data_IF_703262364622
#
_entry.id   IF_703262364622
#
_cell.length_a   1.000
_cell.length_b   1.000
_cell.length_c   1.000
_cell.angle_alpha   90.00
_cell.angle_beta   90.00
_cell.angle_gamma   90.00
#
_symmetry.space_group_name_H-M   'P 1'
#
loop_
_entity.id
_entity.type
_entity.pdbx_description
1 polymer ?
#
# COMPACT_ATOMS: atom_id res chain seq x y z
N UNK A 1 4.82 21.69 -19.50
CA UNK A 1 3.97 21.15 -18.04
C UNK A 1 3.79 19.92 -17.02
N UNK A 2 4.69 19.64 -16.25
CA UNK A 2 4.89 18.79 -15.82
C UNK A 2 3.80 18.71 -14.44
N UNK A 3 2.83 17.87 -15.08
CA UNK A 3 1.18 17.72 -14.21
C UNK A 3 1.77 17.10 -12.84
N UNK A 4 1.30 17.21 -11.49
CA UNK A 4 1.14 16.74 -10.42
C UNK A 4 0.66 15.53 -10.76
N UNK A 5 1.99 14.19 -10.48
CA UNK A 5 1.28 12.98 -10.82
C UNK A 5 0.36 12.46 -9.82
N UNK A 6 0.35 13.41 -8.82
CA UNK A 6 -1.01 12.95 -7.47
C UNK A 6 -2.34 13.61 -7.83
N UNK A 7 -2.29 14.61 -8.38
CA UNK A 7 -3.35 15.81 -8.56
C UNK A 7 -4.80 15.22 -9.39
N UNK A 8 -4.88 13.65 -9.59
CA UNK A 8 -5.83 13.28 -10.02
C UNK A 8 -7.00 12.06 -9.70
N UNK A 9 -6.61 11.44 -8.08
CA UNK A 9 -6.73 10.91 -7.33
C UNK A 9 -7.99 11.16 -6.61
N UNK A 10 -8.70 10.42 -6.13
CA UNK A 10 -10.15 11.41 -5.43
C UNK A 10 -9.86 10.74 -4.06
N UNK A 11 -9.12 9.23 -4.05
CA UNK A 11 -8.76 8.18 -2.53
C UNK A 11 -7.04 9.07 -2.17
N UNK A 12 -7.38 8.98 -0.85
CA UNK A 12 -5.70 9.37 -0.51
C UNK A 12 -5.37 8.78 1.03
N UNK A 13 -4.47 8.13 1.63
CA UNK A 13 -3.83 8.01 2.88
C UNK A 13 -2.90 8.20 2.80
N UNK A 14 -1.98 8.64 4.29
CA UNK A 14 -1.08 8.55 3.99
C UNK A 14 -0.77 7.95 5.87
N UNK A 15 0.46 7.33 5.32
CA UNK A 15 1.06 6.20 6.32
C UNK A 15 2.42 7.15 7.10
N UNK A 16 2.96 6.58 8.03
CA UNK A 16 4.05 7.89 8.17
C UNK A 16 5.15 8.07 7.54
N UNK A 17 5.58 6.87 6.23
CA UNK A 17 6.43 6.56 5.27
C UNK A 17 6.17 6.69 3.91
N UNK A 18 4.75 6.21 3.98
CA UNK A 18 4.53 6.09 2.43
C UNK A 18 2.72 6.41 2.44
N UNK A 19 2.35 7.86 1.10
CA UNK A 19 1.12 8.30 0.94
C UNK A 19 0.92 7.50 -0.56
N UNK A 20 -0.44 6.89 -0.70
CA UNK A 20 -0.86 6.34 -1.39
C UNK A 20 -2.09 7.71 -1.97
N UNK A 21 -2.27 7.51 -3.07
CA UNK A 21 -3.08 8.05 -4.46
C UNK A 21 -3.95 7.15 -5.01
N UNK A 22 -5.09 7.06 -5.00
CA UNK A 22 -6.00 6.48 -6.01
C UNK A 22 -7.04 6.43 -6.27
N UNK A 23 -7.90 6.13 -7.41
CA UNK A 23 -9.34 5.89 -7.65
C UNK A 23 -10.50 4.29 -7.34
N UNK A 24 -11.35 4.29 -7.72
CA UNK A 24 -11.52 2.91 -8.33
C UNK A 24 -12.36 3.67 -9.42
N UNK A 25 -12.50 2.18 -10.59
CA UNK A 25 -13.22 2.23 -11.60
C UNK A 25 -13.65 0.79 -11.41
N UNK A 26 -14.61 0.72 -12.79
CA UNK A 26 -15.60 -0.47 -12.74
C UNK A 26 -15.23 -0.66 -14.31
N UNK A 27 -14.01 -1.08 -14.85
CA UNK A 27 -14.01 -1.38 -16.08
C UNK A 27 -14.88 -2.12 -16.71
N UNK A 28 -15.53 -3.20 -16.60
CA UNK A 28 -16.15 -4.17 -16.94
C UNK A 28 -17.00 -4.56 -15.87
N UNK A 29 -18.33 -5.10 -15.96
CA UNK A 29 -19.23 -5.87 -15.47
C UNK A 29 -18.28 -7.17 -14.66
N UNK A 30 -18.45 -7.34 -13.21
CA UNK A 30 -17.55 -8.04 -12.37
C UNK A 30 -16.62 -7.41 -12.20
N UNK A 31 -15.78 -6.33 -12.71
CA UNK A 31 -14.06 -6.56 -12.21
C UNK A 31 -14.50 -4.67 -11.29
N UNK A 32 -13.51 -4.79 -10.20
CA UNK A 32 -13.36 -3.70 -10.15
C UNK A 32 -11.84 -3.49 -10.07
N UNK A 33 -11.32 -2.08 -10.45
CA UNK A 33 -10.09 -1.84 -10.89
C UNK A 33 -9.80 -0.95 -9.56
N UNK A 34 -8.74 -0.99 -8.93
CA UNK A 34 -8.46 -0.15 -8.28
C UNK A 34 -6.43 0.12 -8.76
N UNK A 35 -7.03 1.96 -9.49
CA UNK A 35 -5.63 2.36 -9.62
C UNK A 35 -5.17 3.44 -8.96
N UNK A 36 -3.65 3.50 -8.88
CA UNK A 36 -3.07 4.66 -8.37
C UNK A 36 -1.17 5.09 -8.37
N UNK A 37 -1.06 5.47 -7.55
CA UNK A 37 0.26 5.87 -7.22
C UNK A 37 0.72 5.82 -5.51
N UNK A 38 1.73 5.12 -5.83
CA UNK A 38 2.81 5.49 -4.09
C UNK A 38 3.32 6.10 -4.68
N UNK A 39 3.61 7.38 -2.90
CA UNK A 39 4.31 8.49 -3.36
C UNK A 39 4.96 8.01 -2.01
N UNK A 40 6.80 8.13 -1.51
CA UNK A 40 7.76 8.37 -0.44
C UNK A 40 8.13 9.98 -0.75
N UNK A 41 7.13 10.19 0.31
CA UNK A 41 7.36 12.42 0.56
C UNK A 41 8.82 12.29 1.05
N UNK A 42 8.89 11.39 2.53
CA UNK A 42 9.93 12.15 3.54
C UNK A 42 10.53 10.77 4.00
N UNK A 43 10.67 9.77 3.40
CA UNK A 43 11.90 8.27 4.22
C UNK A 43 13.21 8.59 3.39
N UNK A 44 13.98 8.67 4.43
CA UNK A 44 15.61 8.73 3.65
C UNK A 44 15.77 7.48 3.75
N UNK A 45 14.73 6.42 3.66
CA UNK A 45 15.10 4.86 3.72
C UNK A 45 14.15 4.77 1.82
N UNK A 46 14.52 4.05 1.09
CA UNK A 46 14.06 3.86 -0.10
C UNK A 46 13.17 2.59 0.36
N UNK A 47 12.12 2.39 0.00
CA UNK A 47 11.12 1.25 0.39
C UNK A 47 11.63 0.06 -0.79
N UNK A 48 11.79 -1.02 -0.12
CA UNK A 48 12.33 -2.08 -1.57
C UNK A 48 11.17 -2.77 -2.07
N UNK A 49 9.67 -3.24 -1.35
CA UNK A 49 8.89 -4.23 -1.64
C UNK A 49 7.61 -3.47 -0.75
N UNK A 50 6.72 -2.99 -1.92
CA UNK A 50 5.91 -3.00 -1.37
C UNK A 50 4.37 -3.61 -2.26
N UNK A 51 3.58 -4.23 -1.54
CA UNK A 51 2.48 -5.43 -2.02
C UNK A 51 1.13 -5.00 -1.34
N UNK A 52 0.12 -4.60 -2.13
CA UNK A 52 -1.13 -4.47 -1.88
C UNK A 52 -2.01 -6.17 -2.71
N UNK A 53 -3.07 -5.91 -1.11
CA UNK A 53 -4.22 -6.75 -1.55
C UNK A 53 -5.27 -6.24 -1.60
N UNK A 54 -6.26 -6.28 -2.08
CA UNK A 54 -7.87 -5.73 -2.52
C UNK A 54 -8.50 -6.99 -2.07
N UNK A 55 -9.28 -7.05 -1.16
CA UNK A 55 -10.42 -8.25 -0.55
C UNK A 55 -12.06 -7.34 -0.60
N UNK A 56 -12.68 -7.97 -1.28
CA UNK A 56 -13.57 -7.97 -1.27
C UNK A 56 -14.53 -8.55 0.34
N UNK A 57 -15.88 -8.46 0.93
CA UNK A 57 -16.22 -8.94 1.80
C UNK A 57 -17.63 -8.91 1.72
N UNK A 58 -18.30 -9.48 2.28
CA UNK A 58 -19.32 -10.09 2.24
C UNK A 58 -20.28 -9.30 3.71
N UNK A 59 -21.92 -9.18 3.53
CA UNK A 59 -22.26 -8.44 4.59
C UNK A 59 -22.39 -9.16 5.99
N UNK A 60 -21.49 -10.23 6.07
CA UNK A 60 -20.57 -11.28 7.30
C UNK A 60 -19.67 -11.27 7.52
N UNK A 61 -18.78 -9.71 7.21
CA UNK A 61 -17.40 -9.56 6.81
C UNK A 61 -16.85 -11.13 6.94
N UNK A 62 -17.07 -11.90 5.94
CA UNK A 62 -16.18 -12.72 5.19
C UNK A 62 -15.47 -12.76 3.78
N UNK A 63 -14.48 -12.89 3.32
CA UNK A 63 -13.64 -12.93 2.23
C UNK A 63 -14.33 -13.49 1.46
N UNK A 64 -14.80 -13.06 0.09
CA UNK A 64 -15.52 -13.44 -0.79
C UNK A 64 -14.63 -12.92 -2.49
N UNK A 65 -14.14 -12.47 -2.24
CA UNK A 65 -13.27 -12.24 -3.01
C UNK A 65 -11.42 -11.64 -3.10
N UNK A 66 -10.77 -11.98 -3.81
CA UNK A 66 -8.97 -10.98 -3.37
C UNK A 66 -8.36 -11.07 -4.78
N UNK A 67 -7.21 -10.22 -4.71
CA UNK A 67 -6.32 -10.14 -5.47
C UNK A 67 -4.91 -9.05 -5.25
N UNK A 68 -4.13 -9.83 -5.61
CA UNK A 68 -2.80 -8.98 -4.69
C UNK A 68 -2.17 -8.54 -6.16
N UNK A 69 -1.02 -7.14 -5.59
CA UNK A 69 -0.39 -7.14 -6.77
C UNK A 69 1.04 -6.60 -5.99
N UNK A 70 2.37 -7.03 -6.55
CA UNK A 70 3.13 -6.24 -5.71
C UNK A 70 3.87 -5.19 -6.76
N UNK A 71 4.73 -4.38 -6.54
CA UNK A 71 5.39 -3.04 -7.42
C UNK A 71 6.81 -4.17 -7.76
N UNK A 72 6.47 -4.18 -8.97
CA UNK A 72 7.84 -5.10 -9.36
C UNK A 72 9.35 -4.24 -8.95
N UNK A 73 9.97 -4.47 -8.09
CA UNK A 73 11.37 -3.97 -7.73
C UNK A 73 11.73 -2.50 -6.90
N UNK A 74 10.22 -1.99 -6.92
CA UNK A 74 10.30 -1.12 -6.04
C UNK A 74 11.50 -0.86 -5.35
N UNK A 75 12.60 0.12 -5.47
CA UNK A 75 13.32 0.60 -4.69
C UNK A 75 12.24 2.06 -5.15
N UNK A 76 11.25 2.01 -4.31
CA UNK A 76 10.50 3.64 -4.32
C UNK A 76 11.62 4.57 -3.36
N UNK A 77 12.53 5.43 -4.17
CA UNK A 77 13.28 6.32 -3.80
C UNK A 77 12.36 7.54 -2.99
N UNK A 78 13.39 8.66 -2.00
CA UNK A 78 12.81 9.65 -1.39
C UNK A 78 12.35 10.37 -2.74
N UNK A 79 10.86 10.70 -2.26
CA UNK A 79 10.24 11.86 -3.44
C UNK A 79 10.13 10.93 -4.92
N UNK A 80 10.17 9.79 -4.55
CA UNK A 80 9.58 9.02 -6.44
C UNK A 80 8.13 8.15 -5.71
N UNK A 81 7.29 8.09 -7.04
CA UNK A 81 6.32 8.38 -7.61
C UNK A 81 6.24 6.90 -8.14
N UNK A 82 5.78 5.91 -8.02
CA UNK A 82 5.43 4.22 -8.81
C UNK A 82 3.71 4.34 -8.36
N UNK A 83 3.60 3.92 -10.07
CA UNK A 83 2.43 3.26 -10.58
C UNK A 83 1.76 2.01 -9.83
N UNK A 84 0.61 1.79 -9.34
CA UNK A 84 0.14 0.59 -9.05
C UNK A 84 -1.51 0.14 -9.63
N UNK A 85 -1.84 -1.06 -10.09
CA UNK A 85 -3.07 -1.27 -10.42
C UNK A 85 -3.04 -3.07 -9.83
N UNK A 86 -4.64 -2.67 -9.09
CA UNK A 86 -5.09 -4.31 -9.44
C UNK A 86 -6.77 -4.43 -9.76
N UNK A 87 -6.60 -5.53 -10.30
CA UNK A 87 -8.17 -5.71 -10.92
C UNK A 87 -8.33 -7.25 -10.32
N UNK A 88 -9.49 -6.38 -9.11
CA UNK A 88 -10.54 -7.74 -8.69
C UNK A 88 -11.45 -8.27 -9.00
N UNK A 89 -11.53 -9.59 -9.38
CA UNK A 89 -13.02 -9.95 -9.63
C UNK A 89 -13.75 -10.11 -8.52
N UNK A 90 -14.80 -9.23 -8.43
CA UNK A 90 -16.00 -9.70 -7.88
C UNK A 90 -16.84 -10.86 -8.20
N UNK A 91 -17.33 -11.69 -6.80
CA UNK A 91 -17.86 -12.26 -6.85
C UNK A 91 -19.79 -11.67 -6.71
N UNK A 92 -19.90 -10.38 -6.86
CA UNK A 92 -21.38 -9.89 -6.83
C UNK A 92 -22.18 -10.28 -5.52
N UNK A 93 -21.59 -10.33 -4.24
CA UNK A 93 -22.04 -10.40 -3.09
C UNK A 93 -20.84 -9.84 -1.68
N UNK A 94 -20.17 -8.31 -2.26
CA UNK A 94 -19.40 -7.60 -2.02
C UNK A 94 -20.19 -6.85 -1.46
N UNK A 95 -20.48 -6.34 -0.38
CA UNK A 95 -20.66 -4.94 0.36
C UNK A 95 -19.57 -3.84 0.70
N UNK A 96 -18.47 -4.63 0.33
CA UNK A 96 -16.76 -3.40 1.28
C UNK A 96 -16.04 -3.92 0.36
N UNK A 97 -14.68 -3.23 0.06
CA UNK A 97 -13.54 -3.82 -0.77
C UNK A 97 -12.42 -3.18 0.53
N UNK A 98 -11.88 -3.75 1.06
CA UNK A 98 -10.47 -3.34 1.89
C UNK A 98 -9.28 -3.69 1.45
N UNK A 99 -8.78 -2.18 1.38
CA UNK A 99 -6.90 -2.57 0.52
C UNK A 99 -6.08 -2.97 2.22
N UNK A 100 -5.66 -3.37 1.99
CA UNK A 100 -4.23 -3.74 2.62
C UNK A 100 -2.81 -3.74 2.40
N UNK A 101 -2.16 -3.12 2.07
CA UNK A 101 -0.84 -2.96 1.98
C UNK A 101 0.57 -3.05 3.00
N UNK A 102 1.50 -3.52 2.60
CA UNK A 102 2.35 -3.90 3.32
C UNK A 102 3.92 -3.27 2.80
N UNK A 103 5.04 -2.91 2.94
CA UNK A 103 6.03 -2.97 3.04
C UNK A 103 7.33 -3.24 3.63
N UNK A 104 8.55 -2.43 3.32
CA UNK A 104 9.74 -2.78 3.27
C UNK A 104 10.88 -2.53 3.65
N UNK A 105 11.84 -1.47 4.16
CA UNK A 105 12.64 -0.23 4.10
C UNK A 105 13.92 -0.99 3.79
N UNK A 106 14.83 -0.68 2.79
CA UNK A 106 16.47 -0.79 2.48
C UNK A 106 17.04 -0.30 3.90
N UNK A 107 17.20 -1.02 4.97
CA UNK A 107 18.30 -0.84 5.55
C UNK A 107 19.52 -1.02 4.92
N UNK A 108 19.88 0.41 4.27
CA UNK A 108 21.36 0.67 4.27
C UNK A 108 22.12 0.68 4.88
N UNK A 109 21.81 0.83 6.26
CA UNK A 109 22.66 0.67 7.16
C UNK A 109 22.31 -0.88 7.71
N UNK A 110 23.61 -1.53 6.87
CA UNK A 110 24.33 -2.31 7.88
C UNK A 110 25.30 -1.86 8.92
N UNK A 111 25.01 -0.83 9.48
CA UNK A 111 25.69 -0.41 11.00
C UNK A 111 25.37 -1.27 11.76
N UNK A 112 26.25 -2.56 11.73
CA UNK A 112 26.49 -2.88 12.98
C UNK A 112 26.84 -1.52 13.60
N UNK A 113 25.88 -1.00 15.03
CA UNK A 113 26.01 -0.54 15.92
C UNK A 113 27.02 -1.40 16.55
N UNK A 114 28.26 -1.48 16.79
CA UNK A 114 29.19 -2.10 17.77
C UNK A 114 28.95 -1.59 18.96
N UNK A 115 27.43 -2.05 19.40
CA UNK A 115 27.43 -2.06 20.76
C UNK A 115 27.97 -3.21 21.93
N UNK A 116 27.81 -2.71 23.00
CA UNK A 116 29.26 -3.44 24.01
C UNK A 116 29.05 -5.23 23.76
N UNK A 117 30.31 -6.18 23.53
CA UNK A 117 29.74 -7.52 23.55
C UNK A 117 28.86 -8.16 24.23
N UNK A 118 27.55 -8.21 24.44
CA UNK A 118 26.58 -8.39 25.15
C UNK A 118 25.20 -8.26 25.19
N UNK A 119 24.65 -7.50 24.25
CA UNK A 119 23.42 -7.03 23.88
C UNK A 119 23.35 -7.81 22.39
N UNK A 120 22.86 -8.39 22.65
CA UNK A 120 22.29 -9.46 21.54
C UNK A 120 21.77 -8.80 20.42
N UNK A 121 22.49 -9.46 19.01
CA UNK A 121 21.95 -8.65 17.99
C UNK A 121 20.25 -8.42 17.99
N UNK A 122 19.76 -7.15 18.31
CA UNK A 122 18.20 -6.36 18.14
C UNK A 122 18.28 -6.41 16.73
N UNK A 123 18.67 -6.92 15.61
CA UNK A 123 17.81 -7.46 14.44
C UNK A 123 17.10 -6.58 14.48
N UNK A 124 16.79 -5.10 14.26
CA UNK A 124 15.68 -4.50 14.20
C UNK A 124 14.58 -5.09 13.17
N UNK A 125 13.71 -5.95 14.08
CA UNK A 125 12.67 -6.71 13.18
C UNK A 125 12.01 -5.88 12.00
N UNK A 126 12.55 -5.90 11.25
CA UNK A 126 12.20 -5.17 9.76
C UNK A 126 10.77 -6.08 9.90
N UNK A 127 9.85 -5.01 10.66
CA UNK A 127 8.24 -4.97 10.81
C UNK A 127 7.70 -4.87 9.71
N UNK A 128 7.59 -5.83 8.59
CA UNK A 128 6.23 -6.56 8.07
C UNK A 128 5.31 -4.98 8.07
N UNK A 129 5.04 -3.87 8.30
CA UNK A 129 3.77 -3.28 9.21
C UNK A 129 2.88 -3.65 8.12
N UNK A 130 1.54 -4.26 8.27
CA UNK A 130 0.88 -4.31 7.18
C UNK A 130 -0.41 -3.39 7.57
N UNK A 131 -1.24 -2.15 6.91
CA UNK A 131 -1.56 -1.46 6.89
C UNK A 131 -3.14 -1.91 6.42
N UNK A 132 -4.39 -1.35 7.11
CA UNK A 132 -5.65 -1.54 6.52
C UNK A 132 -6.12 -0.17 6.19
N UNK A 133 -6.78 0.03 4.71
CA UNK A 133 -7.83 1.08 4.39
C UNK A 133 -8.70 0.01 4.46
N UNK A 134 -9.97 0.83 5.26
CA UNK A 134 -11.27 0.36 5.39
C UNK A 134 -12.25 0.52 4.14
N UNK A 135 -12.68 -0.05 3.29
CA UNK A 135 -13.77 0.87 2.33
C UNK A 135 -12.89 1.64 1.22
N UNK A 136 -12.09 0.91 0.28
CA UNK A 136 -10.83 1.66 -0.39
C UNK A 136 -11.76 2.67 -1.60
N UNK A 137 -13.37 2.14 -1.69
CA UNK A 137 -13.57 3.09 -2.63
C UNK A 137 -14.74 3.95 -1.98
N UNK A 138 -14.89 4.37 -0.72
CA UNK A 138 -15.93 5.18 -0.45
C UNK A 138 -14.85 6.70 -0.30
N UNK A 139 -15.69 7.94 -0.68
CA UNK A 139 -15.46 9.15 -1.10
C UNK A 139 -14.81 9.79 0.39
N UNK A 140 -14.98 8.80 1.65
CA UNK A 140 -14.49 9.60 2.67
C UNK A 140 -13.38 9.47 2.75
N UNK A 141 -12.38 10.25 3.83
CA UNK A 141 -10.86 10.68 3.79
C UNK A 141 -10.50 9.00 5.37
N UNK A 142 -10.02 7.87 4.24
CA UNK A 142 -9.90 6.56 4.67
C UNK A 142 -8.12 7.09 6.02
N UNK A 143 -9.21 6.47 7.38
CA UNK A 143 -8.28 6.13 8.49
C UNK A 143 -7.10 5.24 8.11
N UNK A 144 -5.72 5.02 8.57
CA UNK A 144 -5.38 4.09 8.73
C UNK A 144 -5.40 3.73 10.39
N UNK A 145 -5.89 2.15 9.89
CA UNK A 145 -6.02 1.56 11.45
C UNK A 145 -4.93 0.34 11.72
#
# INVERSE_FOLDING_TARGET
MRGDPTAGFTNRVSSNQVVLYWHCTRPEPGILRVEGVAHNPWSSQGIRFLEFDLVGVDDRDRQVSATSAALPAALLWTNEVSAFRLDLKTAGTETRFDLYYQYRFNDANGRIFAGPPGAGARRLAQQLRRFLVRDVCSETQHLIR
#
